data_IF_820017061424
#
_entry.id   IF_820017061424
#
_cell.length_a   1.000
_cell.length_b   1.000
_cell.length_c   1.000
_cell.angle_alpha   90.00
_cell.angle_beta   90.00
_cell.angle_gamma   90.00
#
_symmetry.space_group_name_H-M   'P 1'
#
loop_
_entity.id
_entity.type
_entity.pdbx_description
1 polymer ?
#
# COMPACT_ATOMS: atom_id res chain seq x y z
N UNK A 1 10.74 7.17 20.42
CA UNK A 1 9.27 5.94 20.43
C UNK A 1 9.73 5.93 18.50
N UNK A 2 8.79 4.95 18.47
CA UNK A 2 9.08 4.10 17.07
C UNK A 2 8.21 5.02 16.40
N UNK A 3 7.68 5.70 15.85
CA UNK A 3 6.81 6.08 14.49
C UNK A 3 6.30 4.64 13.91
N UNK A 4 5.01 4.54 14.26
CA UNK A 4 4.14 3.31 13.73
C UNK A 4 3.53 3.18 12.25
N UNK A 5 3.66 4.52 11.68
CA UNK A 5 3.29 4.59 10.04
C UNK A 5 4.33 6.01 9.73
N UNK A 6 5.47 5.79 9.29
CA UNK A 6 6.61 6.53 9.26
C UNK A 6 6.69 6.30 7.78
N UNK A 7 5.69 5.94 6.79
CA UNK A 7 6.21 5.84 5.67
C UNK A 7 4.45 7.09 5.07
N UNK A 8 4.90 7.16 3.40
CA UNK A 8 3.71 8.33 2.91
C UNK A 8 2.71 6.85 1.85
N UNK A 9 1.58 7.43 1.50
CA UNK A 9 1.01 6.44 0.62
C UNK A 9 0.57 7.88 -0.55
N UNK A 10 0.84 8.05 -1.11
CA UNK A 10 0.08 9.63 -2.33
C UNK A 10 -0.60 8.64 -3.74
N UNK A 11 -1.89 8.94 -3.56
CA UNK A 11 -2.74 8.96 -4.62
C UNK A 11 -2.83 9.62 -5.42
N UNK A 12 -3.24 9.58 -6.93
CA UNK A 12 -3.50 9.99 -8.12
C UNK A 12 -3.50 11.67 -8.04
N UNK A 13 -4.97 11.85 -7.38
CA UNK A 13 -5.15 12.90 -7.20
C UNK A 13 -4.62 13.66 -6.46
N UNK A 14 -3.45 13.39 -5.46
CA UNK A 14 -2.18 14.12 -4.91
C UNK A 14 -2.66 13.92 -3.52
N UNK A 15 -3.31 13.24 -3.04
CA UNK A 15 -3.87 13.10 -1.39
C UNK A 15 -2.83 12.37 -0.83
N UNK A 16 -2.37 12.14 0.48
CA UNK A 16 -1.53 11.46 0.92
C UNK A 16 -1.81 11.08 2.62
N UNK A 17 -1.63 9.47 2.37
CA UNK A 17 -1.93 8.85 3.83
C UNK A 17 -0.13 8.50 4.36
N UNK A 18 -0.11 8.81 5.75
CA UNK A 18 0.41 7.93 6.69
C UNK A 18 0.27 6.17 6.62
N UNK A 19 1.72 5.75 6.24
CA UNK A 19 1.03 4.52 6.50
C UNK A 19 2.73 3.63 6.83
N UNK A 20 2.71 2.45 6.58
CA UNK A 20 4.08 1.59 6.95
C UNK A 20 3.97 0.67 5.47
N UNK A 21 5.10 0.72 4.86
CA UNK A 21 5.19 -0.44 3.98
C UNK A 21 6.38 -1.76 4.35
N UNK A 22 5.35 -2.81 4.39
CA UNK A 22 6.13 -4.07 4.65
C UNK A 22 6.36 -4.93 3.11
N UNK A 23 7.41 -5.27 3.13
CA UNK A 23 8.35 -6.31 1.82
C UNK A 23 7.13 -7.71 2.38
N UNK A 24 6.10 -8.40 1.35
CA UNK A 24 5.01 -9.14 1.54
C UNK A 24 5.58 -10.10 1.35
N UNK A 25 7.08 -11.00 1.93
CA UNK A 25 7.09 -12.34 2.19
C UNK A 25 5.99 -13.25 2.47
N UNK A 26 5.11 -12.96 3.28
CA UNK A 26 3.90 -14.06 3.74
C UNK A 26 3.04 -14.16 2.68
N UNK A 27 2.21 -13.41 1.93
CA UNK A 27 1.70 -13.80 0.83
C UNK A 27 1.80 -14.20 -0.39
N UNK A 28 2.86 -14.75 -0.67
CA UNK A 28 3.15 -15.66 -1.87
C UNK A 28 1.83 -15.99 -2.46
N UNK A 29 1.16 -15.81 -3.75
CA UNK A 29 -0.12 -16.25 -4.39
C UNK A 29 -0.91 -14.89 -4.77
N UNK A 30 -0.79 -13.82 -3.81
CA UNK A 30 -1.39 -12.88 -3.96
C UNK A 30 -1.24 -11.81 -5.40
N UNK A 31 -1.63 -12.31 -6.43
CA UNK A 31 -1.51 -11.41 -8.03
C UNK A 31 -2.12 -10.29 -7.97
N UNK A 32 -1.49 -9.37 -8.90
CA UNK A 32 -2.34 -8.51 -9.29
C UNK A 32 -2.31 -8.20 -11.29
N UNK A 33 -3.09 -7.96 -11.95
CA UNK A 33 -2.92 -8.13 -13.16
C UNK A 33 -1.75 -6.34 -13.76
N UNK A 34 -0.75 -6.54 -14.15
CA UNK A 34 0.21 -5.70 -14.70
C UNK A 34 0.48 -5.58 -16.02
N UNK A 35 -0.03 -4.92 -16.86
CA UNK A 35 0.50 -5.24 -18.44
C UNK A 35 0.02 -5.80 -18.94
N UNK A 36 -0.92 -6.83 -18.99
CA UNK A 36 -1.79 -7.73 -18.97
C UNK A 36 -1.12 -9.21 -18.57
N UNK A 37 0.05 -9.29 -17.82
CA UNK A 37 0.87 -9.99 -16.96
C UNK A 37 0.09 -10.19 -15.45
N UNK A 38 -0.17 -11.45 -15.35
CA UNK A 38 -0.12 -11.61 -13.62
C UNK A 38 1.00 -11.54 -12.80
N UNK A 39 1.46 -10.99 -11.52
CA UNK A 39 2.90 -10.40 -11.23
C UNK A 39 2.47 -10.88 -9.40
N UNK A 40 3.14 -11.39 -8.75
CA UNK A 40 3.13 -10.92 -7.51
C UNK A 40 2.82 -9.36 -7.04
N UNK A 41 1.96 -10.00 -5.57
CA UNK A 41 2.10 -8.83 -4.60
C UNK A 41 3.52 -8.63 -3.66
N UNK A 42 4.39 -7.04 -4.30
CA UNK A 42 5.36 -7.16 -3.36
C UNK A 42 5.19 -6.38 -1.73
N UNK A 43 4.41 -5.47 -1.79
CA UNK A 43 4.16 -5.34 -0.37
C UNK A 43 2.85 -5.03 0.19
N UNK A 44 2.78 -5.74 1.63
CA UNK A 44 1.77 -4.89 2.55
C UNK A 44 1.72 -3.75 2.96
N UNK A 45 0.62 -3.42 3.39
CA UNK A 45 0.28 -1.72 3.71
C UNK A 45 -0.28 -1.51 4.73
N UNK A 46 0.32 -0.97 5.68
CA UNK A 46 -0.59 -1.08 7.07
C UNK A 46 -0.65 0.47 7.19
N UNK A 47 -2.13 0.82 7.07
CA UNK A 47 -2.88 2.28 7.85
C UNK A 47 -3.37 2.47 8.99
N UNK A 48 -3.55 3.56 9.45
CA UNK A 48 -4.18 4.00 10.52
C UNK A 48 -5.65 3.65 10.33
N UNK A 49 -6.51 2.84 11.44
CA UNK A 49 -7.80 2.59 11.21
C UNK A 49 -8.82 3.98 10.77
N UNK A 50 -8.43 4.74 11.02
CA UNK A 50 -9.19 6.39 10.51
C UNK A 50 -8.80 6.68 9.03
N UNK A 51 -8.06 6.12 8.11
CA UNK A 51 -7.76 5.74 7.17
C UNK A 51 -8.90 5.65 5.96
N UNK A 52 -9.04 6.44 5.15
CA UNK A 52 -10.26 6.01 3.98
C UNK A 52 -9.51 5.24 2.59
N UNK A 53 -10.81 4.47 2.54
CA UNK A 53 -10.93 3.38 1.78
C UNK A 53 -10.04 3.56 0.54
N UNK A 54 -9.30 2.96 0.36
CA UNK A 54 -8.70 2.50 -1.31
C UNK A 54 -9.82 1.84 -2.03
N UNK A 55 -9.65 2.03 -3.29
CA UNK A 55 -10.41 1.18 -4.29
C UNK A 55 -9.20 0.28 -4.48
N UNK A 56 -9.50 -1.01 -4.90
CA UNK A 56 -8.97 -1.79 -5.91
C UNK A 56 -8.76 -1.32 -7.53
N UNK A 57 -7.21 -1.45 -8.00
CA UNK A 57 -6.76 -0.53 -8.67
C UNK A 57 -6.74 0.51 -8.58
N UNK A 58 -6.82 1.19 -7.58
CA UNK A 58 -6.06 2.71 -7.41
C UNK A 58 -5.04 3.02 -7.15
N UNK A 59 -3.94 3.35 -8.39
CA UNK A 59 -3.06 3.88 -8.39
C UNK A 59 -2.71 4.73 -7.56
N UNK A 60 -0.99 4.29 -6.43
CA UNK A 60 -0.56 4.78 -5.41
C UNK A 60 0.78 5.37 -5.77
N UNK A 61 0.98 5.92 -5.56
CA UNK A 61 3.03 5.65 -5.24
C UNK A 61 3.17 5.93 -3.28
N UNK A 62 3.99 4.96 -3.23
CA UNK A 62 5.12 4.82 -1.68
C UNK A 62 6.03 5.52 -1.71
N UNK A 63 6.10 6.48 -0.94
CA UNK A 63 7.41 6.95 -0.70
C UNK A 63 8.09 6.07 1.14
N UNK A 64 9.11 6.07 1.49
CA UNK A 64 9.39 5.90 2.71
C UNK A 64 9.64 7.25 3.53
N UNK A 65 10.00 6.59 4.94
CA UNK A 65 10.43 7.96 5.74
C UNK A 65 11.02 9.07 5.65
N UNK A 66 12.39 8.77 4.45
CA UNK A 66 13.84 9.18 4.17
C UNK A 66 12.55 10.15 2.56
N UNK A 67 11.66 9.80 1.94
CA UNK A 67 11.48 10.37 0.87
C UNK A 67 11.82 9.98 -0.52
N UNK A 68 12.10 8.43 -0.16
CA UNK A 68 12.51 7.63 -1.24
C UNK A 68 11.20 6.71 -2.10
N UNK A 69 11.20 6.79 -3.25
CA UNK A 69 10.26 5.74 -3.67
C UNK A 69 10.01 4.31 -3.74
N UNK A 70 9.68 3.85 -3.27
CA UNK A 70 9.27 2.42 -3.13
C UNK A 70 8.65 1.70 -3.42
N UNK A 71 7.48 2.33 -3.97
CA UNK A 71 6.27 1.86 -4.90
C UNK A 71 5.92 3.21 -5.73
N UNK A 72 5.82 2.91 -7.49
CA UNK A 72 6.12 3.96 -7.87
C UNK A 72 4.59 3.12 -8.80
N UNK A 73 3.81 4.73 -9.16
CA UNK A 73 2.13 4.48 -10.12
C UNK A 73 2.10 3.00 -9.76
N UNK A 74 1.80 2.04 -8.69
CA UNK A 74 1.24 0.82 -8.86
C UNK A 74 0.06 0.57 -8.35
N UNK A 75 -1.06 -0.53 -9.03
CA UNK A 75 -2.35 -0.67 -8.45
C UNK A 75 -2.63 -1.34 -7.13
N UNK A 76 -3.43 -0.47 -6.03
CA UNK A 76 -3.92 -1.94 -5.05
C UNK A 76 -4.53 -3.00 -5.37
N UNK A 77 -4.44 -4.10 -4.95
CA UNK A 77 -4.58 -5.33 -5.46
C UNK A 77 -5.91 -5.71 -4.40
N UNK A 78 -5.69 -5.67 -2.72
CA UNK A 78 -6.74 -5.45 -2.38
C UNK A 78 -6.83 -4.41 -1.24
N UNK A 79 -7.82 -4.10 -0.39
CA UNK A 79 -7.98 -3.38 0.57
C UNK A 79 -9.16 -4.14 1.75
N UNK A 80 -8.61 -4.26 2.72
CA UNK A 80 -9.37 -4.71 4.03
C UNK A 80 -9.82 -3.24 5.43
N UNK A 81 -10.07 -3.68 5.96
CA UNK A 81 -10.37 -2.70 7.30
C UNK A 81 -10.86 -3.59 8.09
N UNK A 82 -9.47 -3.97 9.26
CA UNK A 82 -9.28 -4.56 10.46
C UNK A 82 -9.91 -3.78 11.86
N UNK A 83 -10.23 -4.60 12.75
CA UNK A 83 -10.64 -3.93 14.16
C UNK A 83 -9.21 -3.02 14.59
N UNK A 84 -7.78 -2.95 14.49
CA UNK A 84 -7.06 -2.67 14.86
C UNK A 84 -6.21 -1.57 13.87
N UNK A 85 -6.30 -2.03 12.93
CA UNK A 85 -5.29 -1.79 11.71
C UNK A 85 -6.58 -1.66 10.25
N UNK A 86 -6.09 -0.32 9.48
CA UNK A 86 -6.46 -0.81 7.75
C UNK A 86 -4.88 -1.97 7.22
N UNK A 87 -5.71 -2.38 6.04
CA UNK A 87 -4.53 -2.90 5.41
C UNK A 87 -4.37 -2.89 3.80
N UNK A 88 -3.64 -2.48 2.81
CA UNK A 88 -3.61 -2.56 1.27
C UNK A 88 -2.72 -3.78 1.05
N UNK A 89 -2.68 -3.84 0.02
CA UNK A 89 -1.23 -4.30 -1.03
C UNK A 89 -1.03 -3.80 -2.01
N UNK A 90 0.14 -4.04 -2.57
CA UNK A 90 0.48 -3.52 -4.01
C UNK A 90 1.32 -4.37 -4.67
#
# INVERSE_FOLDING_TARGET
MIEQYPDKLVREDGSQLSCRFYPNNRSAGLKKIKDGAEVDVKFTIALPVDSPMLLVDEVITGYDRNGEVIVWQDSIAIFHRGQLHCVAYV
#
